data_IF_259006016455
#
_entry.id   IF_259006016455
#
_cell.length_a   1.000
_cell.length_b   1.000
_cell.length_c   1.000
_cell.angle_alpha   90.00
_cell.angle_beta   90.00
_cell.angle_gamma   90.00
#
_symmetry.space_group_name_H-M   'P 1'
#
loop_
_entity.id
_entity.type
_entity.pdbx_description
1 polymer ?
#
# COMPACT_ATOMS: atom_id res chain seq x y z
N UNK A 1 -13.38 -0.37 -16.19
CA UNK A 1 -14.53 -1.16 -15.60
C UNK A 1 -15.42 -0.89 -15.21
N UNK A 2 -16.75 -0.54 -15.75
CA UNK A 2 -18.06 0.13 -15.01
C UNK A 2 -18.32 -0.50 -13.80
N UNK A 3 -18.31 0.22 -12.63
CA UNK A 3 -18.98 -0.20 -11.74
C UNK A 3 -17.77 -1.21 -10.84
N UNK A 4 -16.63 -1.03 -10.68
CA UNK A 4 -15.43 -1.99 -9.91
C UNK A 4 -14.46 -0.53 -9.06
N UNK A 5 -14.62 -1.16 -7.67
CA UNK A 5 -13.95 -0.27 -7.07
C UNK A 5 -12.72 -1.18 -6.26
N UNK A 6 -11.26 -0.98 -7.75
CA UNK A 6 -10.78 -1.30 -7.41
C UNK A 6 -8.88 -0.70 -6.09
N UNK A 7 -8.49 -1.71 -5.38
CA UNK A 7 -7.19 -1.47 -4.72
C UNK A 7 -6.00 -2.85 -5.03
N UNK A 8 -5.25 -2.04 -4.85
CA UNK A 8 -4.39 -2.86 -4.68
C UNK A 8 -2.95 -2.93 -3.69
N UNK A 9 -3.08 -3.70 -2.88
CA UNK A 9 -1.92 -3.48 -0.95
C UNK A 9 -1.53 -4.53 -1.38
N UNK A 10 -0.30 -4.73 -0.30
CA UNK A 10 0.79 -6.46 -0.15
C UNK A 10 1.54 -6.71 -1.13
N UNK A 11 1.36 -6.08 -1.97
CA UNK A 11 2.48 -7.04 -3.62
C UNK A 11 3.95 -6.07 -2.74
N UNK A 12 3.67 -5.48 -2.60
CA UNK A 12 5.12 -4.70 -1.57
C UNK A 12 5.74 -5.28 -1.24
N UNK A 13 5.44 -6.36 -0.40
CA UNK A 13 6.10 -6.96 0.56
C UNK A 13 6.36 -8.53 0.61
N UNK A 14 7.26 -9.43 1.02
CA UNK A 14 7.43 -10.91 1.02
C UNK A 14 6.42 -11.50 2.59
N UNK A 15 5.98 -12.60 1.84
CA UNK A 15 4.81 -13.22 3.01
C UNK A 15 5.57 -13.45 4.61
N UNK A 16 6.97 -13.22 4.46
CA UNK A 16 7.94 -13.52 5.92
C UNK A 16 7.77 -11.80 6.38
N UNK A 17 7.71 -11.53 6.04
CA UNK A 17 7.86 -9.68 6.03
C UNK A 17 6.50 -8.97 6.31
N UNK A 18 5.43 -9.83 6.19
CA UNK A 18 4.24 -9.61 6.43
C UNK A 18 3.54 -9.74 7.98
N UNK A 19 4.17 -11.17 8.27
CA UNK A 19 4.27 -11.90 9.99
C UNK A 19 5.29 -10.94 10.54
N UNK A 20 6.26 -10.88 10.17
CA UNK A 20 7.26 -10.19 11.50
C UNK A 20 7.10 -8.93 11.61
N UNK A 21 6.77 -7.72 10.34
CA UNK A 21 6.70 -6.54 10.35
C UNK A 21 5.20 -5.62 11.15
N UNK A 22 4.20 -6.58 10.62
CA UNK A 22 3.07 -6.03 11.54
C UNK A 22 2.78 -5.69 12.81
N UNK A 23 2.40 -4.68 13.15
CA UNK A 23 2.10 -3.69 14.21
C UNK A 23 3.48 -3.19 14.84
N UNK A 24 4.52 -3.26 13.99
CA UNK A 24 5.78 -2.33 14.12
C UNK A 24 5.67 -1.07 13.84
N UNK A 25 4.18 -0.42 13.10
CA UNK A 25 4.71 0.68 12.72
C UNK A 25 5.31 0.97 11.64
N UNK A 26 5.21 -0.16 10.19
CA UNK A 26 5.77 0.08 9.21
C UNK A 26 4.58 0.25 8.52
N UNK A 27 4.36 0.80 6.99
CA UNK A 27 3.91 1.87 6.41
C UNK A 27 4.16 0.75 4.63
N UNK A 28 3.17 0.19 4.36
CA UNK A 28 2.30 -0.43 3.08
C UNK A 28 1.85 0.76 2.40
N UNK A 29 2.25 0.49 0.92
CA UNK A 29 1.86 1.66 -0.23
C UNK A 29 -0.07 1.06 -0.75
N UNK A 30 -1.43 1.58 -0.83
CA UNK A 30 -2.38 1.59 -1.53
C UNK A 30 -3.09 2.00 -2.41
N UNK A 31 -2.96 1.19 -3.68
CA UNK A 31 -2.91 2.19 -4.86
C UNK A 31 -4.42 2.24 -5.55
N UNK A 32 -5.22 3.18 -5.28
CA UNK A 32 -6.55 3.28 -5.39
C UNK A 32 -7.16 4.56 -5.75
N UNK A 33 -8.16 4.62 -6.48
CA UNK A 33 -8.73 6.33 -7.10
C UNK A 33 -9.61 6.72 -6.73
N UNK A 34 -10.66 5.67 -6.39
CA UNK A 34 -12.07 6.16 -5.62
C UNK A 34 -12.38 6.14 -4.15
N UNK A 35 -13.21 6.46 -3.75
CA UNK A 35 -13.13 6.90 -2.34
C UNK A 35 -13.57 5.83 -1.31
N UNK A 36 -14.09 4.76 -2.10
CA UNK A 36 -14.33 3.41 -1.73
C UNK A 36 -13.60 2.35 -1.76
N UNK A 37 -12.82 2.37 -2.85
CA UNK A 37 -11.62 1.56 -2.78
C UNK A 37 -10.78 2.12 -2.06
N UNK A 38 -10.06 3.25 -1.97
CA UNK A 38 -9.48 3.95 -1.04
C UNK A 38 -9.70 3.69 0.86
N UNK A 39 -11.18 3.66 0.84
CA UNK A 39 -11.16 3.54 2.61
C UNK A 39 -10.95 1.82 2.78
N UNK A 40 -11.29 0.92 1.89
CA UNK A 40 -11.59 -0.18 1.65
C UNK A 40 -10.27 -0.63 2.26
N UNK A 41 -9.26 -0.52 1.09
CA UNK A 41 -7.55 -0.36 0.93
C UNK A 41 -6.90 0.13 2.11
N UNK A 42 -7.16 1.18 2.45
CA UNK A 42 -6.71 1.49 3.73
C UNK A 42 -6.94 0.85 5.35
N UNK A 43 -8.32 0.61 5.19
CA UNK A 43 -8.29 -0.52 6.21
C UNK A 43 -7.96 -1.75 6.62
N UNK A 44 -8.02 -2.10 5.09
CA UNK A 44 -7.48 -3.41 4.75
C UNK A 44 -5.70 -4.35 5.68
N UNK A 45 -5.11 -2.62 5.24
CA UNK A 45 -3.70 -2.34 5.27
C UNK A 45 -3.69 -2.11 7.19
N UNK A 46 -4.75 -1.35 7.85
CA UNK A 46 -4.72 -0.80 9.31
C UNK A 46 -4.87 -2.20 9.81
N UNK A 47 -5.98 -2.95 9.41
CA UNK A 47 -6.55 -4.36 10.41
C UNK A 47 -5.09 -5.40 10.24
N UNK A 48 -4.14 -5.32 9.43
CA UNK A 48 -3.08 -6.14 9.24
C UNK A 48 -2.18 -5.78 9.61
N UNK A 49 -2.34 -4.63 10.70
CA UNK A 49 -1.22 -3.90 11.30
C UNK A 49 -0.23 -3.18 10.93
N UNK A 50 -0.19 -2.54 9.73
CA UNK A 50 0.45 -1.76 9.03
C UNK A 50 -0.26 0.09 8.58
N UNK A 51 0.53 0.92 8.37
CA UNK A 51 -0.10 2.34 7.92
C UNK A 51 -0.12 2.28 6.69
N UNK A 52 -1.44 2.34 6.29
CA UNK A 52 -1.34 2.68 4.79
C UNK A 52 -1.12 4.35 4.29
N UNK A 53 -0.34 4.08 2.94
CA UNK A 53 0.07 5.31 2.30
C UNK A 53 -0.49 5.09 1.14
N UNK A 54 -1.95 6.26 0.69
CA UNK A 54 -2.66 6.10 -0.63
C UNK A 54 -1.92 6.70 -1.89
N UNK A 55 -1.46 6.08 -2.86
CA UNK A 55 -1.29 6.56 -4.38
C UNK A 55 -2.09 6.07 -5.25
N UNK A 56 -2.13 7.12 -6.42
CA UNK A 56 -3.05 6.50 -7.62
C UNK A 56 -2.98 5.43 -8.27
N UNK A 57 -4.41 4.57 -8.73
CA UNK A 57 -3.99 3.51 -9.04
C UNK A 57 -3.01 2.92 -9.94
N UNK A 58 -3.17 4.05 -10.90
CA UNK A 58 -2.04 4.00 -12.19
C UNK A 58 -0.48 3.67 -11.99
N UNK A 59 0.05 4.09 -10.54
CA UNK A 59 1.07 3.66 -10.13
C UNK A 59 1.63 2.34 -9.68
N UNK A 60 0.50 1.26 -9.51
CA UNK A 60 -0.11 0.05 -8.84
C UNK A 60 1.07 -0.79 -8.74
N UNK A 61 2.04 -0.60 -10.70
CA UNK A 61 2.78 -1.46 -10.47
C UNK A 61 3.97 -0.90 -10.05
N UNK A 62 4.42 -0.23 -9.53
CA UNK A 62 5.60 -0.15 -8.40
C UNK A 62 5.35 -0.38 -7.35
N UNK A 63 4.28 -0.75 -6.56
CA UNK A 63 4.34 -1.92 -5.41
C UNK A 63 4.51 -3.13 -6.01
N UNK A 64 4.93 -3.61 -7.07
CA UNK A 64 5.42 -5.11 -7.00
C UNK A 64 6.45 -5.19 -6.72
N UNK A 65 7.16 -6.46 -6.31
CA UNK A 65 8.32 -6.72 -6.09
C UNK A 65 9.49 -6.57 -7.38
N UNK A 66 10.48 -5.71 -6.52
CA UNK A 66 11.67 -5.20 -7.38
C UNK A 66 11.35 -3.08 -7.68
N UNK A 67 10.02 -3.39 -7.59
CA UNK A 67 9.42 -1.81 -8.11
C UNK A 67 10.02 -0.39 -6.48
N UNK A 68 9.42 0.76 -7.25
CA UNK A 68 10.26 1.78 -6.60
C UNK A 68 9.63 1.97 -5.03
N UNK A 69 8.21 1.30 -5.12
CA UNK A 69 7.68 1.73 -3.57
C UNK A 69 7.92 0.00 -3.02
N UNK A 70 8.25 -0.71 -3.82
CA UNK A 70 8.49 -1.99 -3.24
C UNK A 70 9.25 -2.27 -1.79
N UNK A 71 9.15 -3.42 -0.69
CA UNK A 71 9.75 -3.45 0.75
C UNK A 71 9.30 -2.74 1.58
N UNK A 72 9.88 -2.72 2.83
CA UNK A 72 9.21 -2.32 3.93
C UNK A 72 9.71 -0.87 4.46
N UNK A 73 8.87 -0.05 4.57
CA UNK A 73 8.95 1.39 4.47
C UNK A 73 8.23 1.86 6.30
N UNK A 74 9.16 3.17 6.67
CA UNK A 74 8.33 4.14 7.58
C UNK A 74 7.54 4.62 6.74
N UNK A 75 6.43 5.28 7.88
CA UNK A 75 5.00 6.26 7.33
C UNK A 75 5.89 7.68 6.27
N UNK A 76 6.89 8.30 6.91
CA UNK A 76 7.48 9.22 6.42
C UNK A 76 8.50 9.04 5.08
N UNK A 77 8.92 7.96 5.16
CA UNK A 77 9.80 7.55 3.65
C UNK A 77 8.94 7.22 2.40
N UNK A 78 7.67 6.46 2.65
CA UNK A 78 6.69 5.99 1.85
C UNK A 78 5.98 7.35 1.43
N UNK A 79 5.55 8.42 2.46
CA UNK A 79 4.85 9.92 1.61
C UNK A 79 5.76 10.41 1.32
N UNK A 80 7.14 10.68 1.16
CA UNK A 80 8.19 10.94 0.65
C UNK A 80 8.26 10.92 -0.69
N UNK A 81 8.23 9.35 -0.94
CA UNK A 81 7.46 8.83 -2.50
C UNK A 81 6.49 9.17 -3.43
N UNK A 82 5.47 10.44 -2.55
CA UNK A 82 4.36 10.82 -3.30
C UNK A 82 4.68 11.80 -4.00
N UNK A 83 5.98 12.38 -4.71
CA UNK A 83 6.40 13.46 -5.21
C UNK A 83 6.27 12.62 -7.05
N UNK A 84 5.99 13.56 -7.76
CA UNK A 84 5.34 12.95 -9.41
C UNK A 84 6.64 12.47 -9.88
#
# INVERSE_FOLDING_TARGET
>A
MPGIHLARAFNAIGFASMKDQSGQGKALPVFADDAQARDMGARLVRDAGFVPVLFPLARANEGLPGGPLAGIWSEAELKGKLAP
#
